data_IF_814422311456
#
_entry.id   IF_814422311456
#
_cell.length_a   1.000
_cell.length_b   1.000
_cell.length_c   1.000
_cell.angle_alpha   90.00
_cell.angle_beta   90.00
_cell.angle_gamma   90.00
#
_symmetry.space_group_name_H-M   'P 1'
#
loop_
_entity.id
_entity.type
_entity.pdbx_description
1 polymer ?
#
# COMPACT_ATOMS: atom_id res chain seq x y z
N UNK A 1 -8.49 -2.81 8.83
CA UNK A 1 -8.10 -1.38 8.96
C UNK A 1 -8.34 -0.42 6.96
N UNK A 2 -8.42 0.58 7.01
CA UNK A 2 -8.68 1.30 5.55
C UNK A 2 -7.28 1.52 5.67
N UNK A 3 -7.58 1.23 3.87
CA UNK A 3 -6.72 0.71 2.68
C UNK A 3 -5.82 2.38 2.63
N UNK A 4 -6.18 3.74 2.53
CA UNK A 4 -5.24 4.09 2.52
C UNK A 4 -4.37 4.92 4.32
N UNK A 5 -4.93 4.28 5.23
CA UNK A 5 -4.07 4.16 6.66
C UNK A 5 -3.34 3.15 5.95
N UNK A 6 -3.52 2.09 5.48
CA UNK A 6 -2.79 0.73 5.77
C UNK A 6 -1.52 1.03 4.76
N UNK A 7 -1.51 2.04 3.48
CA UNK A 7 -0.71 2.70 2.91
C UNK A 7 0.17 3.47 3.51
N UNK A 8 -0.21 3.97 4.12
CA UNK A 8 0.84 4.95 4.83
C UNK A 8 1.37 4.40 5.90
N UNK A 9 0.76 3.25 6.93
CA UNK A 9 1.94 3.11 8.10
C UNK A 9 2.47 1.74 7.44
N UNK A 10 1.95 1.13 7.16
CA UNK A 10 3.15 0.50 5.98
C UNK A 10 4.37 1.10 5.47
N UNK A 11 4.29 2.50 5.28
CA UNK A 11 5.11 3.18 4.31
C UNK A 11 5.53 2.86 2.52
N UNK A 12 4.67 2.00 2.10
CA UNK A 12 4.68 1.98 0.93
C UNK A 12 4.46 3.20 0.42
N UNK A 13 2.97 4.35 0.47
CA UNK A 13 2.91 5.86 0.62
C UNK A 13 3.61 6.59 1.37
N UNK A 14 4.37 7.27 1.25
CA UNK A 14 4.50 7.79 3.15
C UNK A 14 3.42 8.90 3.21
N UNK A 15 2.30 9.39 2.39
CA UNK A 15 1.71 10.33 3.04
C UNK A 15 0.54 9.74 2.87
N UNK A 16 -0.50 9.74 3.58
CA UNK A 16 -1.83 9.28 3.65
C UNK A 16 -2.86 10.50 2.45
N UNK A 17 -2.31 11.31 1.90
CA UNK A 17 -3.26 11.96 0.99
C UNK A 17 -3.00 11.70 -0.09
N UNK A 18 -1.56 11.55 -0.11
CA UNK A 18 -1.24 10.66 -1.60
C UNK A 18 -1.40 9.45 -2.12
N UNK A 19 -1.89 8.89 -0.94
CA UNK A 19 -2.38 7.18 -0.85
C UNK A 19 -4.10 7.38 -1.29
N UNK A 20 -4.28 8.31 -0.55
CA UNK A 20 -5.87 8.71 -1.14
C UNK A 20 -6.01 8.91 -2.15
N UNK A 21 -5.34 9.82 -2.86
CA UNK A 21 -5.52 10.30 -4.11
C UNK A 21 -4.68 8.93 -5.15
N UNK A 22 -4.17 8.38 -4.63
CA UNK A 22 -3.87 7.03 -5.81
C UNK A 22 -5.10 6.12 -6.00
N UNK A 23 -5.33 5.42 -4.45
CA UNK A 23 -6.70 4.55 -4.62
C UNK A 23 -7.90 5.70 -6.02
N UNK A 24 -8.49 6.90 -5.07
CA UNK A 24 -9.27 7.59 -6.43
C UNK A 24 -9.16 7.66 -7.60
N UNK A 25 -7.95 7.93 -8.34
CA UNK A 25 -7.30 7.20 -9.25
C UNK A 25 -7.28 6.16 -10.09
N UNK A 26 -7.95 5.00 -9.17
CA UNK A 26 -8.11 3.51 -9.72
C UNK A 26 -6.34 3.10 -9.50
N UNK A 27 -5.53 3.67 -8.88
CA UNK A 27 -4.79 2.53 -9.13
C UNK A 27 -3.95 1.93 -8.27
N UNK A 28 -4.90 1.49 -7.16
CA UNK A 28 -4.33 0.59 -5.98
C UNK A 28 -5.46 -0.56 -6.39
N UNK A 29 -5.21 -1.89 -6.05
CA UNK A 29 -5.97 -2.61 -6.65
C UNK A 29 -5.62 -3.57 -5.72
N UNK A 30 -6.94 -4.31 -4.63
CA UNK A 30 -6.86 -5.34 -3.49
C UNK A 30 -7.52 -6.51 -4.26
N UNK A 31 -7.04 -7.65 -4.39
CA UNK A 31 -7.06 -8.89 -4.76
C UNK A 31 -7.94 -9.12 -6.39
N UNK A 32 -7.00 -8.01 -7.06
CA UNK A 32 -7.51 -8.26 -8.30
C UNK A 32 -8.42 -7.18 -8.46
N UNK A 33 -9.22 -6.23 -7.64
CA UNK A 33 -10.04 -5.37 -8.11
C UNK A 33 -9.46 -3.93 -7.36
N UNK A 34 -10.25 -2.86 -8.34
CA UNK A 34 -9.60 -1.32 -7.90
C UNK A 34 -10.31 -0.95 -6.63
N UNK A 35 -9.83 -0.73 -5.86
CA UNK A 35 -9.88 -0.51 -4.66
C UNK A 35 -10.68 1.22 -4.30
N UNK A 36 -10.93 1.40 -3.35
CA UNK A 36 -11.19 2.92 -2.84
C UNK A 36 -10.14 3.13 -1.63
N UNK A 37 -10.37 4.26 -1.00
CA UNK A 37 -9.39 4.87 0.07
C UNK A 37 -9.88 3.90 1.29
N UNK A 38 -11.17 3.68 1.32
CA UNK A 38 -12.08 3.53 2.30
C UNK A 38 -12.17 1.38 2.42
N UNK A 39 -11.92 1.18 1.50
CA UNK A 39 -11.96 -0.17 1.22
C UNK A 39 -10.77 -0.84 2.73
N UNK A 40 -11.82 -1.78 3.19
CA UNK A 40 -10.88 -2.36 4.44
C UNK A 40 -9.81 -3.59 3.56
N UNK A 41 -9.18 -3.60 4.48
CA UNK A 41 -7.55 -4.75 4.02
C UNK A 41 -7.11 -5.06 5.03
N UNK A 42 -6.80 -6.45 5.08
CA UNK A 42 -6.57 -7.54 6.40
C UNK A 42 -5.69 -8.33 5.70
N UNK A 43 -4.41 -9.21 6.87
CA UNK A 43 -3.70 -10.19 6.14
C UNK A 43 -4.40 -11.33 5.49
N UNK A 44 -3.14 -11.21 4.56
CA UNK A 44 -3.78 -12.21 3.36
C UNK A 44 -4.04 -11.61 2.24
N UNK A 45 -4.20 -10.16 1.81
CA UNK A 45 -4.84 -9.64 0.69
C UNK A 45 -3.32 -9.25 0.01
N UNK A 46 -3.57 -9.34 -1.09
CA UNK A 46 -2.78 -8.74 -2.50
C UNK A 46 -3.17 -7.44 -2.44
N UNK A 47 -2.29 -6.49 -3.03
CA UNK A 47 -2.06 -5.36 -2.84
C UNK A 47 -1.20 -5.03 -4.48
N UNK A 48 -1.84 -4.01 -5.02
CA UNK A 48 -1.30 -3.91 -6.50
C UNK A 48 -1.33 -2.02 -6.51
N UNK A 49 -0.06 -2.23 -7.07
CA UNK A 49 0.30 -0.36 -7.09
C UNK A 49 0.72 0.40 -8.41
N UNK A 50 -0.26 1.10 -9.27
CA UNK A 50 0.32 1.39 -10.57
C UNK A 50 0.59 2.59 -10.74
N UNK A 51 2.06 2.60 -11.12
CA UNK A 51 3.11 3.48 -10.98
C UNK A 51 2.82 4.47 -12.52
N UNK A 52 3.38 5.33 -12.95
CA UNK A 52 3.32 6.16 -14.07
C UNK A 52 4.40 4.51 -14.94
N UNK A 53 5.22 4.33 -14.75
CA UNK A 53 6.63 3.34 -15.48
C UNK A 53 6.62 2.21 -14.82
N UNK A 54 5.75 1.53 -13.57
CA UNK A 54 6.14 0.28 -13.16
C UNK A 54 5.27 0.00 -12.11
N UNK A 55 4.93 -1.30 -11.44
CA UNK A 55 3.81 -1.83 -10.65
C UNK A 55 4.74 -2.41 -9.32
N UNK A 56 3.76 -2.42 -8.17
CA UNK A 56 4.88 -3.08 -7.69
C UNK A 56 3.12 -4.15 -6.80
N UNK A 57 3.35 -5.09 -6.21
CA UNK A 57 2.23 -6.42 -5.89
C UNK A 57 3.35 -6.84 -4.54
N UNK A 58 2.51 -6.71 -3.55
CA UNK A 58 2.99 -7.19 -2.25
C UNK A 58 1.85 -7.79 -1.89
N UNK A 59 2.51 -8.58 -0.78
CA UNK A 59 1.17 -9.24 0.51
C UNK A 59 1.00 -8.81 1.51
N UNK A 60 0.06 -8.03 1.88
CA UNK A 60 -0.07 -7.76 3.48
C UNK A 60 0.19 -8.84 4.29
N UNK A 61 0.95 -9.14 5.22
CA UNK A 61 1.47 -9.98 6.14
C UNK A 61 0.93 -9.19 7.92
N UNK A 62 0.98 -8.22 7.73
CA UNK A 62 0.86 -7.41 9.10
C UNK A 62 0.06 -6.41 9.25
N UNK A 63 -1.58 -6.06 10.15
CA UNK A 63 -2.10 -4.90 10.20
C UNK A 63 -1.52 -4.70 12.12
N UNK A 64 -1.35 -3.05 11.76
CA UNK A 64 -1.00 -2.23 13.06
C UNK A 64 -1.75 -0.87 12.78
N UNK A 65 -2.03 -0.38 13.51
CA UNK A 65 -2.50 0.84 13.42
C UNK A 65 -1.64 1.85 13.65
N UNK A 66 0.27 1.30 14.49
CA UNK A 66 0.97 2.01 14.52
C UNK A 66 1.72 1.33 14.63
N UNK A 67 3.19 1.60 13.46
CA UNK A 67 4.57 1.20 13.63
C UNK A 67 5.69 1.77 13.65
N UNK A 68 6.96 1.59 14.40
CA UNK A 68 8.01 1.98 14.22
C UNK A 68 8.75 2.11 12.45
N UNK A 69 9.11 3.28 11.87
CA UNK A 69 9.59 2.94 11.06
C UNK A 69 10.61 2.10 10.10
N UNK A 70 11.28 1.60 11.21
CA UNK A 70 12.15 0.75 10.72
C UNK A 70 11.30 -0.87 10.83
N UNK A 71 9.79 -0.86 11.36
CA UNK A 71 9.27 -2.28 11.37
C UNK A 71 8.17 -2.23 10.29
N UNK A 72 8.35 -0.89 9.38
CA UNK A 72 7.00 -0.36 9.11
C UNK A 72 7.24 -1.80 7.34
N UNK A 73 8.73 -1.84 7.41
CA UNK A 73 8.74 -3.05 6.08
C UNK A 73 8.28 -4.71 6.65
N UNK A 74 8.36 -4.94 7.95
CA UNK A 74 7.75 -6.07 7.83
C UNK A 74 5.88 -6.52 7.74
N UNK A 75 5.62 -5.42 7.87
CA UNK A 75 3.92 -5.44 7.44
C UNK A 75 3.39 -6.18 6.10
N UNK A 76 4.01 -5.73 5.31
CA UNK A 76 4.22 -6.52 3.78
C UNK A 76 5.71 -7.04 3.38
N UNK A 77 5.06 -8.05 1.89
CA UNK A 77 6.15 -9.32 1.33
C UNK A 77 5.89 -8.68 -0.35
N UNK A 78 7.35 -8.19 -0.57
CA UNK A 78 7.05 -8.16 -1.97
C UNK A 78 6.89 -9.38 -3.00
N UNK A 79 6.00 -9.10 -3.95
CA UNK A 79 5.44 -10.50 -4.61
C UNK A 79 6.39 -9.98 -5.77
N UNK A 80 6.15 -9.00 -6.66
CA UNK A 80 6.91 -8.60 -7.62
C UNK A 80 6.94 -6.78 -7.94
N UNK A 81 7.01 -6.63 -8.40
CA UNK A 81 7.79 -5.14 -9.01
C UNK A 81 8.82 -4.74 -8.32
N UNK A 82 8.82 -3.18 -7.94
CA UNK A 82 10.11 -2.78 -6.93
C UNK A 82 9.28 -1.53 -6.61
N UNK A 83 9.53 -1.17 -5.07
CA UNK A 83 9.12 -0.67 -4.50
C UNK A 83 9.56 1.28 -4.72
N UNK A 84 9.04 1.69 -4.73
CA UNK A 84 9.23 3.64 -5.45
C UNK A 84 9.43 4.51 -4.20
N UNK A 85 10.94 4.32 -4.54
CA UNK A 85 12.25 4.66 -3.26
C UNK A 85 11.65 6.42 -3.62
N UNK A 86 11.42 6.89 -4.38
CA UNK A 86 11.20 8.41 -4.62
C UNK A 86 10.11 8.87 -3.98
N UNK A 87 9.00 7.63 -3.21
CA UNK A 87 8.54 8.28 -2.22
C UNK A 87 8.57 8.75 -1.07
N UNK A 88 9.75 8.35 -1.27
CA UNK A 88 10.72 8.61 0.27
C UNK A 88 10.69 10.28 0.61
N UNK A 89 10.77 10.88 -0.39
CA UNK A 89 11.09 12.69 -0.18
C UNK A 89 9.82 13.02 0.64
#
# INVERSE_FOLDING_TARGET
MRLDKYLKVSRIIKRRTVAKEACESGRVIINGKVAKPSTEVKEGDIIEILYANRSLKARIVGIAAHVKKEDAKAMYEIISGEEDTEEEE
#
